data_IF_416551105597
#
_entry.id   IF_416551105597
#
_cell.length_a   1.000
_cell.length_b   1.000
_cell.length_c   1.000
_cell.angle_alpha   90.00
_cell.angle_beta   90.00
_cell.angle_gamma   90.00
#
_symmetry.space_group_name_H-M   'P 1'
#
loop_
_entity.id
_entity.type
_entity.pdbx_description
1 polymer ?
#
# COMPACT_ATOMS: atom_id res chain seq x y z
N UNK A 1 -27.51 -6.23 -1.66
CA UNK A 1 -27.13 -6.05 -0.83
C UNK A 1 -27.23 -4.83 0.24
N UNK A 2 -27.16 -5.78 1.56
CA UNK A 2 -27.56 -4.21 2.46
C UNK A 2 -26.56 -2.98 3.02
N UNK A 3 -27.17 -2.03 3.11
CA UNK A 3 -25.95 -0.80 3.13
C UNK A 3 -25.99 -0.92 4.49
N UNK A 4 -24.25 -1.50 4.94
CA UNK A 4 -23.55 -1.75 6.03
C UNK A 4 -24.01 -0.07 6.71
N UNK A 5 -24.15 0.63 6.56
CA UNK A 5 -24.02 1.91 7.52
C UNK A 5 -25.19 2.22 8.06
N UNK A 6 -26.08 1.80 7.87
CA UNK A 6 -27.36 1.54 8.24
C UNK A 6 -27.25 0.97 9.49
N UNK A 7 -26.64 -0.31 9.78
CA UNK A 7 -26.45 -0.91 10.98
C UNK A 7 -25.27 0.09 11.85
N UNK A 8 -24.58 1.26 11.60
CA UNK A 8 -24.02 2.10 12.38
C UNK A 8 -24.32 3.54 12.28
N UNK A 9 -25.64 3.43 13.28
CA UNK A 9 -26.14 5.27 13.20
C UNK A 9 -25.94 6.21 13.93
N UNK A 10 -24.24 5.81 14.65
CA UNK A 10 -23.46 6.49 15.19
C UNK A 10 -22.45 7.33 14.02
N UNK A 11 -22.45 6.52 13.26
CA UNK A 11 -21.01 7.05 12.09
C UNK A 11 -22.13 8.67 11.81
N UNK A 12 -21.25 9.46 11.49
CA UNK A 12 -21.91 10.28 10.79
C UNK A 12 -22.53 10.16 8.84
N UNK A 13 -23.14 11.37 9.22
CA UNK A 13 -23.80 11.17 7.78
C UNK A 13 -22.60 11.58 6.77
N UNK A 14 -23.00 10.88 5.53
CA UNK A 14 -20.91 10.68 4.74
C UNK A 14 -20.09 10.57 5.33
N UNK A 15 -19.77 9.35 6.18
CA UNK A 15 -19.34 8.49 6.46
C UNK A 15 -18.37 8.29 5.33
N UNK A 16 -16.92 8.70 4.89
CA UNK A 16 -15.72 8.26 3.83
C UNK A 16 -15.03 8.12 4.97
N UNK A 17 -15.01 6.56 4.25
CA UNK A 17 -13.60 5.18 5.02
C UNK A 17 -12.08 5.65 4.23
N UNK A 18 -12.35 6.36 3.05
CA UNK A 18 -11.09 6.47 2.75
C UNK A 18 -10.44 7.89 3.59
N UNK A 19 -11.32 8.69 3.58
CA UNK A 19 -10.86 9.86 4.57
C UNK A 19 -10.60 9.35 5.89
N UNK A 20 -11.37 8.36 6.70
CA UNK A 20 -10.80 7.95 8.25
C UNK A 20 -9.39 7.52 8.12
N UNK A 21 -9.20 6.50 7.05
CA UNK A 21 -8.29 5.83 7.21
C UNK A 21 -6.58 6.48 6.78
N UNK A 22 -6.99 7.67 6.23
CA UNK A 22 -5.62 8.26 5.10
C UNK A 22 -6.13 9.80 5.47
N UNK A 23 -4.89 10.45 4.99
CA UNK A 23 -5.12 11.77 5.30
C UNK A 23 -4.80 12.36 3.72
N UNK A 24 -5.23 13.61 3.25
CA UNK A 24 -4.73 13.96 2.03
C UNK A 24 -3.40 14.13 1.78
N UNK A 25 -2.51 14.59 2.69
CA UNK A 25 -1.37 14.04 2.52
C UNK A 25 -0.46 13.18 2.27
N UNK A 26 -1.00 12.40 2.92
CA UNK A 26 -0.69 10.66 2.42
C UNK A 26 -1.32 10.23 1.47
N UNK A 27 -2.29 10.35 0.99
CA UNK A 27 -3.21 10.24 -1.00
C UNK A 27 -2.46 11.26 -2.14
N UNK A 28 -1.81 12.25 -1.76
CA UNK A 28 -0.88 13.40 -2.27
C UNK A 28 0.30 12.03 -2.39
N UNK A 29 1.27 12.10 -1.45
CA UNK A 29 2.22 11.05 -1.66
C UNK A 29 2.19 9.79 -2.22
N UNK A 30 1.11 8.90 -1.95
CA UNK A 30 1.10 7.93 -3.24
C UNK A 30 0.85 8.43 -4.31
N UNK A 31 -0.02 9.32 -4.69
CA UNK A 31 -0.05 9.65 -6.16
C UNK A 31 0.90 9.98 -6.78
N UNK A 32 2.06 10.98 -6.08
CA UNK A 32 3.07 10.91 -6.63
C UNK A 32 4.13 10.26 -6.79
N UNK A 33 4.16 9.39 -5.58
CA UNK A 33 4.55 7.57 -5.91
C UNK A 33 4.08 6.90 -7.01
N UNK A 34 3.04 7.06 -8.01
CA UNK A 34 2.91 6.37 -9.09
C UNK A 34 1.18 5.42 -8.87
N UNK A 35 0.56 5.37 -7.43
CA UNK A 35 -0.72 4.67 -7.53
C UNK A 35 -1.79 5.66 -8.66
N UNK A 36 -2.46 4.84 -9.13
CA UNK A 36 -3.45 5.10 -9.93
C UNK A 36 -4.26 6.39 -9.08
N UNK A 37 -5.04 7.45 -9.71
CA UNK A 37 -5.75 8.10 -8.99
C UNK A 37 -6.97 7.95 -8.81
N UNK A 38 -7.44 7.00 -9.49
CA UNK A 38 -8.70 6.62 -8.70
C UNK A 38 -9.26 6.17 -7.77
N UNK A 39 -10.75 5.84 -7.15
CA UNK A 39 -10.80 5.70 -5.58
C UNK A 39 -10.42 4.58 -5.34
N UNK A 40 -10.52 3.78 -6.29
CA UNK A 40 -10.38 2.38 -5.98
C UNK A 40 -9.18 1.73 -5.41
N UNK A 41 -7.94 2.39 -6.12
CA UNK A 41 -6.74 2.66 -6.17
C UNK A 41 -6.31 3.02 -4.52
N UNK A 42 -6.51 3.75 -4.46
CA UNK A 42 -6.68 5.16 -3.03
C UNK A 42 -7.07 4.09 -1.91
N UNK A 43 -8.10 3.49 -1.55
CA UNK A 43 -8.95 2.21 -0.72
C UNK A 43 -7.57 1.39 -0.96
N UNK A 44 -7.69 0.90 -2.02
CA UNK A 44 -6.61 -0.24 -1.64
C UNK A 44 -5.14 0.09 -0.88
N UNK A 45 -5.22 1.64 -1.24
CA UNK A 45 -3.76 2.00 -0.90
C UNK A 45 -3.76 1.96 1.22
N UNK A 46 -4.52 2.39 1.16
CA UNK A 46 -5.36 2.50 2.67
C UNK A 46 -5.19 1.47 3.19
N UNK A 47 -5.73 0.44 2.29
CA UNK A 47 -5.81 -1.05 3.58
C UNK A 47 -4.12 -1.38 3.25
N UNK A 48 -3.54 -1.32 2.53
CA UNK A 48 -1.89 -2.16 2.59
C UNK A 48 -1.17 -1.29 3.36
N UNK A 49 -1.20 0.08 3.73
CA UNK A 49 -0.87 1.03 4.69
C UNK A 49 -1.51 0.85 6.01
N UNK A 50 -2.42 0.17 6.34
CA UNK A 50 -3.21 0.14 7.92
C UNK A 50 -3.27 -1.53 7.89
N UNK A 51 -2.83 -2.43 7.51
CA UNK A 51 -2.43 -3.78 7.31
C UNK A 51 -1.59 -3.64 8.78
N UNK A 52 -2.29 -4.88 9.36
CA UNK A 52 -1.08 -5.30 10.01
C UNK A 52 -0.60 -6.69 9.98
N UNK A 53 -1.15 -7.30 9.07
CA UNK A 53 -0.69 -8.78 8.11
C UNK A 53 -0.19 -8.21 6.80
N UNK A 54 0.89 -9.28 6.47
CA UNK A 54 1.31 -8.69 5.29
C UNK A 54 0.73 -8.69 4.59
N UNK A 55 0.08 -7.54 3.31
CA UNK A 55 -0.79 -7.67 1.92
C UNK A 55 -0.36 -8.51 1.04
N UNK A 56 -0.89 -9.35 0.75
CA UNK A 56 -0.98 -9.86 -0.86
C UNK A 56 -2.01 -9.35 -1.53
N UNK A 57 -0.75 -9.00 -2.45
CA UNK A 57 -1.64 -7.79 -3.61
C UNK A 57 -1.73 -8.50 -5.14
N UNK A 58 -2.74 -8.80 -5.79
CA UNK A 58 -3.18 -9.39 -7.06
C UNK A 58 -2.45 -7.78 -8.24
N UNK A 59 -1.92 -7.85 -8.16
CA UNK A 59 -1.13 -6.90 -9.68
C UNK A 59 -0.74 -7.22 -11.09
N UNK A 60 -1.60 -7.21 -12.24
CA UNK A 60 -1.17 -7.93 -13.20
C UNK A 60 -0.22 -6.94 -14.34
N UNK A 61 -0.30 -5.33 -13.67
CA UNK A 61 0.34 -4.41 -14.26
C UNK A 61 1.23 -4.38 -13.84
N UNK A 62 1.68 -4.60 -12.44
CA UNK A 62 3.18 -4.02 -11.81
C UNK A 62 3.11 -3.06 -11.56
N UNK A 63 2.10 -2.23 -11.51
CA UNK A 63 1.54 -0.28 -11.31
C UNK A 63 1.99 -0.20 -9.58
N UNK A 64 1.33 -1.33 -8.86
CA UNK A 64 1.36 -1.17 -7.33
C UNK A 64 2.72 -1.58 -6.81
N UNK A 65 3.42 -2.73 -7.54
CA UNK A 65 4.71 -3.02 -7.17
C UNK A 65 6.11 -2.18 -7.35
N UNK A 66 5.59 -1.10 -8.57
CA UNK A 66 6.49 -0.18 -9.13
C UNK A 66 5.96 1.13 -8.44
N UNK A 67 4.88 1.41 -7.86
CA UNK A 67 4.26 2.26 -6.43
C UNK A 67 5.29 2.33 -5.14
N UNK A 68 4.95 0.74 -4.79
CA UNK A 68 5.84 0.93 -3.58
C UNK A 68 7.07 1.15 -3.46
N UNK A 69 7.48 0.35 -4.48
CA UNK A 69 9.00 0.72 -4.43
C UNK A 69 9.18 2.21 -4.65
N UNK A 70 8.90 2.79 -5.26
CA UNK A 70 9.35 4.78 -5.03
C UNK A 70 8.95 5.01 -4.09
N UNK A 71 7.61 4.62 -3.63
CA UNK A 71 6.85 5.75 -2.51
C UNK A 71 8.28 4.87 -1.08
N UNK A 72 8.79 3.55 -0.83
CA UNK A 72 9.38 3.30 0.27
C UNK A 72 11.06 3.46 -0.11
N UNK A 73 11.30 4.07 -1.53
CA UNK A 73 12.62 4.37 -2.12
C UNK A 73 13.14 5.51 -1.25
N UNK A 74 12.00 6.62 -1.20
CA UNK A 74 12.28 8.02 -0.91
C UNK A 74 12.06 7.92 0.90
N UNK A 75 11.18 7.45 1.12
CA UNK A 75 10.85 7.56 2.13
C UNK A 75 11.75 6.95 3.51
N UNK A 76 11.92 5.98 2.89
CA UNK A 76 13.35 4.93 3.93
C UNK A 76 14.38 4.94 3.36
N UNK A 77 14.99 5.77 2.57
CA UNK A 77 16.10 6.57 1.80
C UNK A 77 17.45 5.93 2.98
N UNK A 78 17.15 6.92 4.15
CA UNK A 78 18.20 6.17 5.32
C UNK A 78 18.12 5.15 5.83
N UNK A 79 17.51 4.09 5.73
CA UNK A 79 17.20 3.10 6.19
C UNK A 79 17.28 1.88 5.15
N UNK A 80 18.05 2.18 3.62
CA UNK A 80 18.42 1.20 3.20
C UNK A 80 17.36 1.18 2.11
N UNK A 81 16.44 2.01 1.70
CA UNK A 81 15.11 2.11 0.67
C UNK A 81 14.25 0.98 0.66
N UNK A 82 13.94 0.65 -0.63
CA UNK A 82 13.37 -0.39 -1.14
C UNK A 82 13.74 -1.17 -2.32
N UNK A 83 13.50 -2.63 -1.81
CA UNK A 83 13.95 -3.84 -2.68
C UNK A 83 13.01 -4.40 -3.48
N UNK A 84 13.04 -5.04 -5.00
CA UNK A 84 12.00 -5.82 -5.40
C UNK A 84 12.90 -7.10 -5.94
N UNK A 85 11.92 -7.92 -4.94
CA UNK A 85 12.62 -9.69 -5.38
C UNK A 85 11.59 -10.37 -6.04
N UNK A 86 12.25 -10.82 -7.37
CA UNK A 86 11.62 -11.71 -8.47
C UNK A 86 11.73 -13.08 -8.15
N UNK A 87 10.53 -14.10 -7.71
CA UNK A 87 10.46 -14.95 -7.54
C UNK A 87 10.98 -16.02 -8.42
N UNK A 88 10.96 -15.90 -9.95
CA UNK A 88 11.99 -16.40 -10.62
C UNK A 88 13.32 -16.55 -10.85
N UNK A 89 14.02 -15.60 -10.10
CA UNK A 89 15.48 -15.30 -9.49
C UNK A 89 16.37 -16.50 -8.82
N UNK A 90 17.41 -16.99 -9.62
CA UNK A 90 17.80 -17.91 -9.21
C UNK A 90 18.49 -17.59 -7.40
N UNK A 91 18.72 -16.50 -7.43
CA UNK A 91 19.85 -15.83 -6.24
C UNK A 91 18.42 -15.32 -5.22
N UNK A 92 17.20 -16.08 -5.78
CA UNK A 92 16.24 -14.94 -4.71
C UNK A 92 16.56 -15.02 -3.27
N UNK A 93 16.81 -16.43 -2.95
CA UNK A 93 17.68 -17.44 -1.22
C UNK A 93 18.58 -16.21 -0.76
N UNK A 94 19.28 -15.79 -1.45
CA UNK A 94 20.51 -15.07 -1.08
C UNK A 94 20.04 -13.69 -1.26
N UNK A 95 19.49 -13.24 -2.04
CA UNK A 95 18.77 -11.90 -1.71
C UNK A 95 17.96 -11.87 -0.59
N UNK A 96 17.25 -12.73 -0.03
CA UNK A 96 16.18 -12.29 0.81
C UNK A 96 16.57 -12.92 2.08
N UNK A 97 18.38 -13.43 2.31
CA UNK A 97 18.82 -14.14 3.55
C UNK A 97 19.69 -13.05 4.32
N UNK A 98 20.27 -12.02 2.91
CA UNK A 98 21.01 -11.03 3.69
C UNK A 98 19.95 -9.49 4.26
N UNK A 99 18.89 -9.95 4.80
CA UNK A 99 18.19 -9.19 5.57
C UNK A 99 17.66 -9.73 6.46
N UNK A 100 18.18 -11.21 7.26
CA UNK A 100 17.88 -11.64 8.32
C UNK A 100 19.01 -11.46 8.96
N UNK A 101 19.92 -11.15 8.92
CA UNK A 101 21.44 -11.35 9.21
C UNK A 101 21.81 -9.71 10.35
N UNK A 102 21.02 -8.89 10.45
CA UNK A 102 21.17 -7.42 10.97
C UNK A 102 19.87 -7.46 11.76
#
# INVERSE_FOLDING_TARGET
MQNWQSQFPQLPEGFDILRFLSTESEQLNWKQAGIPSNRLALENGAIIFRSKQTPFVIDPSGTIASFLFNYFKEIKKAEGGAQLLVASQSDLMTQASSFLIL
#
